data_IF_905221849601
#
_entry.id   IF_905221849601
#
_cell.length_a   1.000
_cell.length_b   1.000
_cell.length_c   1.000
_cell.angle_alpha   90.00
_cell.angle_beta   90.00
_cell.angle_gamma   90.00
#
_symmetry.space_group_name_H-M   'P 1'
#
loop_
_entity.id
_entity.type
_entity.pdbx_description
1 polymer ?
#
# COMPACT_ATOMS: atom_id res chain seq x y z
N UNK A 1 0.01 -75.19 -0.94
CA UNK A 1 -0.70 -74.39 0.03
C UNK A 1 0.47 -72.90 0.67
N UNK A 2 1.33 -73.72 0.88
CA UNK A 2 2.13 -73.00 1.73
C UNK A 2 2.97 -71.58 0.67
N UNK A 3 2.76 -71.96 -0.38
CA UNK A 3 3.48 -70.65 -1.52
C UNK A 3 2.47 -69.51 -1.59
N UNK A 4 1.01 -69.94 -1.78
CA UNK A 4 -0.17 -69.37 -2.08
C UNK A 4 -0.61 -68.19 -1.25
N UNK A 5 0.05 -68.86 0.26
CA UNK A 5 -0.55 -68.16 1.64
C UNK A 5 0.67 -66.83 1.58
N UNK A 6 1.98 -67.13 1.54
CA UNK A 6 2.85 -66.14 1.14
C UNK A 6 2.48 -64.77 -0.01
N UNK A 7 1.98 -65.31 -1.07
CA UNK A 7 1.77 -64.38 -2.04
C UNK A 7 0.44 -63.66 -1.52
N UNK A 8 -0.35 -64.18 -1.08
CA UNK A 8 -1.81 -63.38 -0.19
C UNK A 8 -1.20 -62.18 0.63
N UNK A 9 -0.36 -62.85 1.86
CA UNK A 9 0.32 -62.15 2.44
C UNK A 9 1.13 -60.80 2.21
N UNK A 10 1.42 -60.85 1.02
CA UNK A 10 2.40 -59.60 0.23
C UNK A 10 1.41 -59.10 -0.12
N UNK A 11 0.31 -59.23 -0.93
CA UNK A 11 -0.63 -58.37 -1.61
C UNK A 11 -1.22 -57.04 -0.33
N UNK A 12 -1.59 -58.36 1.52
CA UNK A 12 -2.47 -57.74 2.09
C UNK A 12 -1.32 -56.90 2.71
N UNK A 13 0.02 -56.82 2.36
CA UNK A 13 0.56 -55.43 2.49
C UNK A 13 0.71 -54.24 1.82
N UNK A 14 0.42 -54.44 1.01
CA UNK A 14 0.57 -53.32 -0.24
C UNK A 14 -0.83 -52.31 -0.39
N UNK A 15 -1.64 -52.17 0.59
CA UNK A 15 -2.76 -51.25 0.84
C UNK A 15 -2.62 -50.71 1.75
N UNK A 16 -1.90 -49.74 2.27
CA UNK A 16 -1.80 -48.70 3.55
C UNK A 16 -1.31 -47.61 3.08
N UNK A 17 -1.45 -46.89 1.32
CA UNK A 17 -1.58 -45.62 1.06
C UNK A 17 -3.16 -45.15 0.53
N UNK A 18 -3.72 -45.19 2.00
CA UNK A 18 -4.79 -43.70 2.02
C UNK A 18 -4.04 -42.34 2.94
N UNK A 19 -3.25 -41.34 2.07
CA UNK A 19 -2.75 -40.16 2.63
C UNK A 19 -3.86 -39.40 2.56
N UNK A 20 -4.78 -39.24 3.57
CA UNK A 20 -6.29 -38.77 3.61
C UNK A 20 -5.39 -36.70 3.95
N UNK A 21 -4.83 -36.23 3.06
CA UNK A 21 -4.09 -35.10 3.26
C UNK A 21 -2.98 -34.66 4.06
N UNK A 22 -2.88 -33.37 4.82
CA UNK A 22 -1.35 -32.94 5.09
C UNK A 22 -1.15 -34.08 6.21
N UNK A 23 -0.15 -34.61 6.61
CA UNK A 23 0.08 -35.37 8.05
C UNK A 23 0.91 -34.50 8.79
N UNK A 24 0.09 -33.87 9.66
CA UNK A 24 0.64 -33.58 10.83
C UNK A 24 1.45 -33.66 12.08
N UNK A 25 2.45 -33.56 12.53
CA UNK A 25 3.62 -34.00 13.52
C UNK A 25 2.55 -33.90 14.86
N UNK A 26 2.82 -34.72 15.68
CA UNK A 26 2.74 -34.68 17.00
C UNK A 26 3.90 -34.48 17.56
N UNK A 27 4.02 -33.54 18.61
CA UNK A 27 5.02 -33.12 19.76
C UNK A 27 5.74 -31.65 19.84
N UNK A 28 6.42 -31.43 20.59
CA UNK A 28 7.58 -30.44 21.09
C UNK A 28 7.68 -29.60 19.69
N UNK A 29 7.88 -28.12 20.04
CA UNK A 29 8.84 -28.17 18.70
C UNK A 29 10.05 -28.38 18.19
N UNK A 30 10.87 -28.56 19.62
CA UNK A 30 12.25 -29.22 19.35
C UNK A 30 12.17 -30.55 18.90
N UNK A 31 11.58 -31.61 18.59
CA UNK A 31 11.39 -32.54 18.12
C UNK A 31 11.33 -32.51 16.56
N UNK A 32 10.13 -31.63 16.13
CA UNK A 32 9.76 -31.62 14.86
C UNK A 32 11.01 -30.74 14.06
N UNK A 33 11.85 -30.36 15.06
CA UNK A 33 13.28 -29.65 14.02
C UNK A 33 14.24 -30.64 13.97
N UNK A 34 14.16 -31.49 15.17
CA UNK A 34 15.01 -32.59 14.86
C UNK A 34 14.38 -33.57 13.66
N UNK A 35 12.96 -33.86 13.48
CA UNK A 35 12.85 -34.71 12.50
C UNK A 35 13.16 -33.82 10.99
N UNK A 36 12.71 -32.47 10.96
CA UNK A 36 12.90 -32.26 10.04
C UNK A 36 14.88 -32.19 9.57
N UNK A 37 15.46 -32.06 10.71
CA UNK A 37 17.08 -32.31 10.32
C UNK A 37 17.74 -33.25 9.74
N UNK A 38 16.76 -34.27 10.17
CA UNK A 38 17.10 -35.77 10.11
C UNK A 38 16.87 -36.47 8.37
N UNK A 39 15.46 -35.71 8.33
CA UNK A 39 14.72 -35.77 6.78
C UNK A 39 15.27 -35.16 6.06
N UNK A 40 16.19 -34.14 6.31
CA UNK A 40 16.51 -32.94 5.43
C UNK A 40 15.59 -32.31 4.57
N UNK A 41 13.97 -31.83 5.45
CA UNK A 41 12.96 -31.25 4.42
C UNK A 41 13.01 -29.46 5.65
N UNK A 42 12.30 -28.80 4.90
CA UNK A 42 11.87 -27.77 5.46
C UNK A 42 10.94 -28.30 6.36
N UNK A 43 10.08 -27.35 7.00
CA UNK A 43 9.17 -27.53 8.40
C UNK A 43 8.03 -26.25 7.72
N UNK A 44 6.83 -26.54 7.30
CA UNK A 44 5.58 -26.63 7.45
C UNK A 44 4.75 -25.64 8.52
N UNK A 45 4.54 -24.73 8.72
CA UNK A 45 4.20 -24.18 10.01
C UNK A 45 2.80 -23.46 9.75
N UNK A 46 1.36 -24.18 10.54
CA UNK A 46 0.10 -23.59 10.51
C UNK A 46 -0.33 -23.02 12.09
N UNK A 47 0.17 -22.04 11.91
CA UNK A 47 -0.14 -21.13 13.20
C UNK A 47 -1.82 -20.59 13.24
N UNK A 48 -2.74 -21.13 14.02
CA UNK A 48 -4.01 -20.81 14.00
C UNK A 48 -4.70 -20.66 15.47
N UNK A 49 -6.01 -20.14 15.68
CA UNK A 49 -5.81 -20.22 17.14
C UNK A 49 -7.49 -21.08 16.83
N UNK A 50 -8.43 -20.98 18.16
CA UNK A 50 -9.04 -22.08 18.15
C UNK A 50 -10.79 -20.92 17.62
N UNK A 51 -10.78 -19.29 17.84
CA UNK A 51 -11.40 -19.05 17.67
C UNK A 51 -11.54 -18.86 15.96
N UNK A 52 -10.07 -18.97 15.26
CA UNK A 52 -10.70 -18.67 14.15
C UNK A 52 -11.45 -19.27 13.07
N UNK A 53 -12.27 -18.70 12.47
CA UNK A 53 -13.62 -19.28 11.36
C UNK A 53 -12.52 -19.45 9.98
N UNK A 54 -11.79 -18.32 9.58
CA UNK A 54 -10.83 -19.22 8.30
C UNK A 54 -9.74 -20.09 8.60
N UNK A 55 -9.14 -20.28 9.67
CA UNK A 55 -8.20 -21.25 9.98
C UNK A 55 -8.93 -22.71 10.35
N UNK A 56 -10.27 -22.56 10.83
CA UNK A 56 -11.25 -23.84 10.71
C UNK A 56 -11.77 -24.28 9.15
N UNK A 57 -11.88 -23.58 8.39
CA UNK A 57 -12.34 -23.37 6.85
C UNK A 57 -10.91 -24.41 6.19
N UNK A 58 -9.92 -24.26 6.19
CA UNK A 58 -8.89 -24.56 5.73
C UNK A 58 -8.62 -26.03 6.06
N UNK A 59 -8.32 -26.24 7.52
CA UNK A 59 -8.39 -27.77 8.41
C UNK A 59 -9.39 -28.38 7.68
N UNK A 60 -10.73 -27.74 7.59
CA UNK A 60 -12.12 -28.89 7.00
C UNK A 60 -11.63 -29.14 5.26
N UNK A 61 -11.25 -28.07 4.64
CA UNK A 61 -11.55 -28.01 3.16
C UNK A 61 -10.60 -28.23 2.38
N UNK A 62 -9.34 -27.80 3.01
CA UNK A 62 -8.00 -27.58 1.35
C UNK A 62 -6.89 -28.92 2.65
N UNK A 63 -6.65 -28.62 3.89
CA UNK A 63 -5.24 -29.72 4.39
C UNK A 63 -5.98 -31.28 4.08
N UNK A 64 -6.91 -31.60 4.00
CA UNK A 64 -7.62 -32.81 3.65
C UNK A 64 -7.67 -33.63 2.05
N UNK A 65 -7.46 -32.73 1.33
CA UNK A 65 -7.16 -32.90 0.09
C UNK A 65 -6.26 -33.37 -0.29
N UNK A 66 -6.05 -34.78 -0.78
CA UNK A 66 -5.18 -35.59 -1.77
C UNK A 66 -3.93 -35.34 -2.19
N UNK A 67 -4.07 -33.98 -3.13
CA UNK A 67 -2.93 -33.63 -3.72
C UNK A 67 -2.54 -32.55 -2.80
N UNK A 68 -2.77 -31.71 -1.85
CA UNK A 68 -2.11 -31.34 -0.60
C UNK A 68 -1.63 -32.19 0.01
N UNK A 69 -2.13 -33.18 0.47
CA UNK A 69 -1.20 -34.12 1.05
C UNK A 69 -0.02 -34.85 0.30
N UNK A 70 0.03 -35.17 -0.52
CA UNK A 70 1.04 -35.72 -1.63
C UNK A 70 2.26 -34.61 -1.93
N UNK A 71 2.01 -33.39 -2.16
CA UNK A 71 3.27 -32.45 -2.12
C UNK A 71 3.38 -32.41 -0.96
N UNK A 72 2.50 -32.01 -0.08
CA UNK A 72 3.02 -31.33 1.97
C UNK A 72 4.01 -32.59 2.58
N UNK A 73 3.45 -33.60 2.66
CA UNK A 73 4.15 -34.62 3.22
C UNK A 73 5.69 -35.32 2.38
N UNK A 74 5.37 -35.20 1.46
CA UNK A 74 6.54 -35.18 0.55
C UNK A 74 7.71 -34.25 0.62
N UNK A 75 7.56 -32.86 1.11
CA UNK A 75 8.21 -32.29 0.71
C UNK A 75 8.70 -31.33 2.05
N UNK A 76 7.76 -31.05 2.83
CA UNK A 76 8.14 -30.59 4.41
C UNK A 76 7.69 -31.76 5.61
N UNK A 77 7.91 -31.30 6.89
CA UNK A 77 7.74 -32.14 8.14
C UNK A 77 6.76 -30.86 8.49
N UNK A 78 5.28 -31.23 9.05
CA UNK A 78 4.27 -30.58 8.57
C UNK A 78 3.95 -30.57 10.04
N UNK A 79 4.15 -29.32 10.42
CA UNK A 79 3.43 -29.07 11.95
C UNK A 79 2.20 -27.87 12.00
N UNK A 80 1.12 -28.07 13.47
CA UNK A 80 0.15 -26.69 13.45
C UNK A 80 0.25 -26.88 14.91
N UNK A 81 0.08 -25.13 15.19
CA UNK A 81 0.15 -25.43 16.61
C UNK A 81 -0.97 -23.58 16.81
N UNK A 82 -1.65 -23.85 18.24
CA UNK A 82 -2.67 -23.22 18.83
C UNK A 82 -1.77 -22.17 19.30
N UNK A 83 -1.25 -20.65 18.21
CA UNK A 83 -0.61 -19.48 18.44
C UNK A 83 -0.80 -19.20 19.96
N UNK A 84 -2.03 -19.32 21.02
CA UNK A 84 -2.23 -18.89 21.93
C UNK A 84 -1.55 -19.90 22.98
N UNK A 85 -1.60 -21.23 22.90
CA UNK A 85 -1.90 -22.24 23.91
C UNK A 85 0.15 -22.70 23.66
N UNK A 86 0.36 -22.99 24.82
CA UNK A 86 1.72 -24.07 24.91
C UNK A 86 2.93 -23.21 24.36
N UNK A 87 4.04 -24.12 23.17
CA UNK A 87 4.81 -23.10 22.98
C UNK A 87 4.20 -22.03 21.28
N UNK A 88 3.01 -21.90 21.32
CA UNK A 88 2.41 -21.06 20.36
C UNK A 88 3.19 -19.53 20.23
N UNK A 89 2.74 -18.98 21.50
CA UNK A 89 2.59 -17.50 22.18
C UNK A 89 4.64 -17.04 21.51
N UNK A 90 5.36 -18.61 21.69
CA UNK A 90 6.31 -17.50 21.54
C UNK A 90 7.00 -18.02 20.31
N UNK A 91 6.60 -18.88 18.95
CA UNK A 91 6.55 -19.33 17.79
C UNK A 91 6.05 -18.15 17.07
N UNK A 92 4.67 -17.53 17.35
CA UNK A 92 3.87 -16.32 16.93
C UNK A 92 4.78 -15.23 16.95
N UNK A 93 5.29 -14.79 18.41
CA UNK A 93 6.53 -13.82 18.40
C UNK A 93 7.46 -14.20 17.76
N UNK A 94 8.04 -15.35 17.44
CA UNK A 94 9.63 -15.31 16.83
C UNK A 94 9.23 -15.37 15.22
N UNK A 95 7.89 -15.61 14.86
CA UNK A 95 7.60 -15.36 13.39
C UNK A 95 7.07 -14.11 13.11
N UNK A 96 6.29 -13.35 13.87
CA UNK A 96 5.89 -12.04 13.46
C UNK A 96 4.90 -11.96 13.38
N UNK A 97 3.74 -12.82 13.88
CA UNK A 97 2.55 -13.39 13.34
C UNK A 97 1.40 -12.29 13.57
N UNK A 98 1.06 -11.32 12.83
CA UNK A 98 -0.30 -10.61 13.15
C UNK A 98 -1.39 -10.59 12.84
N UNK A 99 -2.03 -11.75 12.62
CA UNK A 99 -3.43 -12.30 12.03
C UNK A 99 -2.92 -13.48 11.81
N UNK A 100 -4.36 -14.51 12.00
CA UNK A 100 -4.54 -15.80 11.37
C UNK A 100 -5.30 -16.04 10.39
N UNK A 101 -5.62 -16.77 10.17
CA UNK A 101 -4.02 -17.75 9.71
C UNK A 101 -3.12 -17.11 9.39
N UNK A 102 -1.75 -17.78 9.89
CA UNK A 102 -0.60 -17.17 9.23
C UNK A 102 -0.21 -18.71 9.39
N UNK A 103 0.58 -18.73 7.85
CA UNK A 103 1.39 -20.01 7.52
C UNK A 103 2.23 -19.96 6.99
N UNK A 104 3.52 -20.97 7.61
CA UNK A 104 5.22 -19.96 7.90
C UNK A 104 5.96 -21.68 7.28
N UNK A 105 6.89 -21.12 6.67
CA UNK A 105 7.68 -22.48 6.10
C UNK A 105 9.10 -21.70 6.68
N UNK A 106 10.12 -22.64 7.73
CA UNK A 106 11.09 -22.57 8.28
C UNK A 106 12.31 -23.85 7.76
N UNK A 107 13.05 -23.35 7.99
CA UNK A 107 14.53 -24.43 7.81
C UNK A 107 14.32 -25.08 9.04
N UNK A 108 15.54 -26.35 8.86
CA UNK A 108 15.52 -27.64 10.17
C UNK A 108 16.64 -26.93 11.31
N UNK A 109 16.85 -25.51 11.08
CA UNK A 109 17.42 -24.81 11.99
C UNK A 109 16.56 -23.54 12.68
N UNK A 110 15.04 -23.84 12.24
CA UNK A 110 13.99 -22.61 13.14
C UNK A 110 14.30 -21.46 12.46
N UNK A 111 14.82 -21.17 11.61
CA UNK A 111 14.87 -19.87 10.77
C UNK A 111 13.87 -19.76 9.84
N UNK A 112 13.16 -18.56 9.29
CA UNK A 112 12.18 -18.31 8.76
C UNK A 112 12.75 -18.29 6.85
N UNK A 113 12.11 -18.87 6.43
CA UNK A 113 12.00 -18.73 4.84
C UNK A 113 11.33 -18.07 4.24
N UNK A 114 10.00 -18.60 4.38
CA UNK A 114 9.18 -17.76 4.06
C UNK A 114 7.65 -17.45 4.99
N UNK A 115 7.11 -16.39 4.92
CA UNK A 115 5.54 -17.03 5.39
C UNK A 115 4.33 -16.08 4.63
N UNK A 116 3.18 -16.03 4.45
CA UNK A 116 2.37 -15.39 3.99
C UNK A 116 1.19 -15.47 5.11
N UNK A 117 -0.26 -14.66 4.92
CA UNK A 117 -1.38 -14.70 5.49
C UNK A 117 -2.67 -15.01 4.75
N UNK A 118 -3.54 -15.85 5.50
CA UNK A 118 -5.08 -15.98 4.55
C UNK A 118 -5.22 -16.91 4.59
N UNK A 119 -6.29 -17.36 3.55
CA UNK A 119 -6.54 -18.64 3.13
C UNK A 119 -6.05 -18.93 1.95
N UNK A 120 -5.74 -20.50 1.56
CA UNK A 120 -5.87 -20.73 0.10
C UNK A 120 -6.23 -21.85 -0.76
N UNK A 121 -7.07 -21.78 -1.38
CA UNK A 121 -7.21 -23.15 -2.23
C UNK A 121 -6.42 -23.92 -2.48
N UNK A 122 -5.96 -25.13 -2.73
CA UNK A 122 -5.13 -26.46 -2.98
C UNK A 122 -4.03 -26.04 -3.88
N UNK A 123 -4.15 -25.71 -4.99
CA UNK A 123 -3.86 -25.64 -5.99
C UNK A 123 -2.34 -24.23 -5.63
N UNK A 124 -3.40 -23.10 -5.13
CA UNK A 124 -2.75 -21.84 -4.22
C UNK A 124 -1.67 -22.58 -3.54
N UNK A 125 -2.21 -23.37 -2.05
CA UNK A 125 -1.25 -23.68 -1.37
C UNK A 125 -0.31 -24.71 -1.18
N UNK A 126 -0.07 -25.34 -2.82
CA UNK A 126 0.85 -26.24 -3.45
C UNK A 126 2.02 -24.93 -3.79
N UNK A 127 1.43 -24.09 -4.31
CA UNK A 127 2.37 -23.19 -5.14
C UNK A 127 3.20 -22.15 -3.86
N UNK A 128 2.39 -21.95 -2.93
CA UNK A 128 3.28 -21.11 -1.75
C UNK A 128 4.35 -22.49 -1.04
N UNK A 129 4.14 -23.42 -1.38
CA UNK A 129 5.20 -24.91 -0.72
C UNK A 129 5.96 -24.27 -1.76
N UNK A 130 6.15 -24.68 -3.14
CA UNK A 130 6.63 -24.51 -4.12
C UNK A 130 7.57 -23.77 -4.44
N UNK A 131 7.04 -22.14 -4.05
CA UNK A 131 7.93 -21.07 -3.83
C UNK A 131 8.65 -21.24 -2.97
N UNK A 132 8.34 -21.67 -1.65
CA UNK A 132 9.52 -22.01 -0.17
C UNK A 132 10.25 -22.52 -0.33
N UNK A 133 10.47 -23.84 -1.34
CA UNK A 133 11.74 -24.76 -1.66
C UNK A 133 12.16 -24.02 -2.58
N UNK A 134 11.83 -23.03 -3.25
CA UNK A 134 12.72 -22.35 -4.34
C UNK A 134 13.85 -21.52 -3.72
N UNK A 135 12.58 -20.35 -2.62
CA UNK A 135 13.62 -19.40 -1.77
C UNK A 135 14.49 -19.96 -1.10
N UNK A 136 14.01 -21.31 -0.46
CA UNK A 136 15.03 -21.97 0.24
C UNK A 136 16.33 -22.43 -0.27
N UNK A 137 16.12 -22.90 -1.46
CA UNK A 137 17.64 -23.69 -2.63
C UNK A 137 18.22 -22.60 -3.19
N UNK A 138 17.83 -21.12 -3.50
CA UNK A 138 18.27 -19.90 -3.46
C UNK A 138 19.46 -19.25 -2.71
N UNK A 139 18.89 -19.17 -1.29
CA UNK A 139 19.78 -18.90 -0.17
C UNK A 139 21.26 -19.19 -0.29
N UNK A 140 21.47 -20.21 -0.16
CA UNK A 140 23.22 -20.60 -0.65
C UNK A 140 24.18 -20.12 -1.84
N UNK A 141 23.14 -19.52 -3.19
CA UNK A 141 23.78 -19.00 -4.08
C UNK A 141 23.71 -17.02 -3.43
N UNK A 142 22.50 -16.52 -2.54
CA UNK A 142 22.64 -15.19 -2.71
C UNK A 142 23.65 -14.93 -1.49
N UNK A 143 23.45 -16.13 -0.75
CA UNK A 143 25.32 -15.71 0.74
C UNK A 143 26.27 -15.73 -0.22
N UNK A 144 26.43 -16.52 -1.19
CA UNK A 144 27.94 -16.61 -1.82
C UNK A 144 28.10 -15.15 -2.97
N UNK A 145 26.88 -14.47 -3.46
CA UNK A 145 27.33 -13.46 -3.97
C UNK A 145 27.30 -12.64 -3.41
N UNK A 146 26.50 -12.39 -1.73
CA UNK A 146 26.34 -11.17 -0.99
C UNK A 146 28.26 -11.47 -0.27
N UNK A 147 28.91 -12.19 -0.26
CA UNK A 147 30.23 -12.18 0.30
C UNK A 147 30.99 -11.96 -0.68
N UNK A 148 30.49 -12.03 -2.55
CA UNK A 148 31.29 -11.36 -3.64
C UNK A 148 31.49 -9.72 -3.91
N UNK A 149 30.46 -9.42 -3.21
CA UNK A 149 29.74 -8.46 -3.12
C UNK A 149 30.39 -7.73 -1.94
N UNK A 150 30.56 -8.03 -0.57
CA UNK A 150 30.96 -7.31 0.28
C UNK A 150 32.85 -7.45 -0.50
N UNK A 151 33.24 -7.96 -0.79
CA UNK A 151 34.86 -8.41 -1.62
C UNK A 151 34.73 -6.89 -2.78
N UNK A 152 34.10 -6.12 -3.07
CA UNK A 152 34.25 -5.29 -4.24
C UNK A 152 33.43 -5.91 -5.35
N UNK A 153 33.04 -6.86 -6.11
CA UNK A 153 32.63 -7.48 -6.88
C UNK A 153 31.75 -6.67 -7.34
N UNK A 154 32.00 -5.74 -8.69
CA UNK A 154 30.94 -4.36 -9.32
C UNK A 154 30.90 -4.42 -10.55
N UNK A 155 31.16 -5.76 -11.06
CA UNK A 155 31.07 -5.83 -12.06
C UNK A 155 29.59 -6.16 -13.20
N UNK A 156 28.72 -5.52 -14.40
CA UNK A 156 27.62 -5.32 -15.13
C UNK A 156 26.73 -6.33 -14.76
N UNK A 157 27.20 -7.81 -15.18
CA UNK A 157 27.08 -9.08 -15.10
C UNK A 157 26.39 -9.57 -13.56
N UNK A 158 27.60 -9.41 -13.15
CA UNK A 158 27.22 -9.82 -11.72
C UNK A 158 26.49 -9.25 -11.13
N UNK A 159 26.02 -7.32 -10.99
CA UNK A 159 25.05 -7.03 -10.40
C UNK A 159 23.97 -7.39 -10.84
N UNK A 160 23.91 -7.49 -12.43
CA UNK A 160 22.26 -7.77 -12.75
C UNK A 160 21.72 -9.39 -12.61
N UNK A 161 22.58 -10.34 -12.46
CA UNK A 161 22.33 -11.37 -11.70
C UNK A 161 22.00 -11.81 -10.10
N UNK A 162 22.87 -11.10 -9.66
CA UNK A 162 22.83 -10.69 -8.09
C UNK A 162 21.55 -9.96 -7.74
N UNK A 163 20.94 -8.38 -8.43
CA UNK A 163 20.02 -7.88 -7.64
C UNK A 163 18.46 -8.68 -8.62
N UNK A 164 18.53 -9.90 -9.75
CA UNK A 164 17.72 -10.55 -10.26
C UNK A 164 17.46 -11.81 -9.01
N UNK A 165 18.49 -12.79 -8.37
CA UNK A 165 18.48 -13.10 -7.18
C UNK A 165 17.86 -12.56 -5.80
N UNK A 166 18.11 -11.12 -5.62
CA UNK A 166 17.24 -10.69 -4.86
C UNK A 166 15.89 -10.38 -4.53
N UNK A 167 16.12 -10.23 -6.18
CA UNK A 167 14.32 -9.83 -6.41
C UNK A 167 13.53 -10.94 -6.54
N UNK A 168 13.73 -11.67 -6.38
CA UNK A 168 12.92 -13.35 -6.76
C UNK A 168 13.28 -13.93 -5.38
N UNK A 169 14.03 -14.02 -4.48
CA UNK A 169 14.36 -14.22 -2.80
C UNK A 169 13.38 -13.15 -2.50
N UNK A 170 12.89 -12.13 -2.60
CA UNK A 170 12.20 -11.07 -1.57
C UNK A 170 13.25 -10.57 -0.76
N UNK A 171 14.55 -10.97 -0.78
CA UNK A 171 15.92 -10.15 0.15
C UNK A 171 15.96 -8.82 -0.08
N UNK A 172 15.36 -7.56 -0.73
CA UNK A 172 15.11 -6.87 -1.35
C UNK A 172 16.15 -6.78 -2.17
N UNK A 173 16.85 -5.01 -2.37
CA UNK A 173 18.03 -5.19 -3.27
C UNK A 173 18.19 -3.88 -3.81
N UNK A 174 17.87 -2.73 -3.10
CA UNK A 174 17.84 -1.24 -3.65
C UNK A 174 19.19 -0.55 -4.16
N UNK A 175 20.21 -0.96 -3.26
CA UNK A 175 21.28 -0.96 -3.69
C UNK A 175 21.87 -1.52 -4.80
N UNK A 176 22.06 -2.50 -4.96
CA UNK A 176 22.60 -3.50 -6.20
C UNK A 176 22.09 -3.11 -7.14
N UNK A 177 20.62 -2.62 -6.94
CA UNK A 177 19.76 -2.41 -8.42
C UNK A 177 20.20 -1.11 -8.41
N UNK A 178 20.80 0.07 -8.11
CA UNK A 178 21.24 1.14 -8.11
C UNK A 178 22.62 1.11 -8.83
N UNK A 179 23.23 0.00 -8.49
CA UNK A 179 25.00 0.05 -9.02
C UNK A 179 24.44 -0.63 -10.18
N UNK A 180 23.75 -1.67 -10.43
CA UNK A 180 23.74 -2.16 -12.07
C UNK A 180 23.36 -1.40 -13.12
N UNK A 181 22.31 -0.73 -12.35
CA UNK A 181 21.27 0.57 -13.41
C UNK A 181 22.67 1.38 -13.59
N UNK A 182 23.65 2.39 -12.48
CA UNK A 182 24.98 2.91 -12.97
C UNK A 182 25.46 1.85 -14.08
N UNK A 183 25.72 1.08 -13.48
CA UNK A 183 26.82 0.11 -15.00
C UNK A 183 26.55 0.33 -16.42
N UNK A 184 24.72 0.26 -16.76
CA UNK A 184 24.29 0.56 -17.94
C UNK A 184 24.49 2.05 -18.40
N UNK A 185 24.87 1.85 -20.34
CA UNK A 185 24.88 2.65 -20.85
C UNK A 185 23.27 3.69 -20.73
N UNK A 186 23.22 4.91 -20.99
CA UNK A 186 22.16 5.68 -21.11
C UNK A 186 21.14 4.88 -22.32
N UNK A 187 21.80 4.50 -23.52
CA UNK A 187 21.00 3.59 -23.83
C UNK A 187 20.22 2.42 -23.29
N UNK A 188 20.72 1.64 -23.23
CA UNK A 188 20.54 0.29 -22.20
C UNK A 188 19.65 0.77 -21.27
N UNK A 189 19.89 2.08 -20.14
CA UNK A 189 19.26 2.42 -19.06
C UNK A 189 17.89 2.53 -19.63
N UNK A 190 17.69 2.93 -20.52
CA UNK A 190 16.36 2.95 -21.06
C UNK A 190 15.40 2.25 -22.12
N UNK A 191 15.85 1.11 -22.24
CA UNK A 191 15.22 0.37 -23.29
C UNK A 191 14.11 -0.60 -22.43
N UNK A 192 12.79 -1.16 -22.49
CA UNK A 192 11.81 -1.22 -22.50
C UNK A 192 12.06 -2.27 -20.91
N UNK A 193 13.13 -3.02 -21.24
CA UNK A 193 13.60 -4.21 -20.23
C UNK A 193 13.58 -3.76 -18.84
N UNK A 194 14.02 -2.39 -19.02
CA UNK A 194 14.62 -1.58 -17.69
C UNK A 194 13.27 -0.83 -17.18
N UNK A 195 12.16 -0.66 -17.62
CA UNK A 195 10.94 -0.36 -17.02
C UNK A 195 10.34 -0.57 -15.71
N UNK A 196 10.85 -2.04 -15.65
CA UNK A 196 10.39 -2.42 -14.27
C UNK A 196 11.15 -2.37 -13.32
N UNK A 197 12.21 -2.23 -13.60
CA UNK A 197 13.70 -2.07 -12.40
C UNK A 197 13.99 -0.62 -12.25
N UNK A 198 13.74 0.46 -13.18
CA UNK A 198 13.14 1.56 -12.15
C UNK A 198 12.45 1.93 -11.89
N UNK A 199 11.47 1.30 -11.77
CA UNK A 199 10.01 1.13 -11.14
C UNK A 199 10.44 0.58 -9.73
N UNK A 200 11.36 -0.50 -9.21
CA UNK A 200 11.66 -0.65 -8.36
C UNK A 200 12.77 -0.30 -7.43
N UNK A 201 13.53 0.80 -8.27
CA UNK A 201 14.50 1.82 -7.39
C UNK A 201 14.27 2.09 -5.78
N UNK A 202 14.13 1.82 -4.93
CA UNK A 202 13.56 2.62 -3.46
C UNK A 202 15.05 3.45 -2.30
N UNK A 203 16.26 3.15 -3.04
CA UNK A 203 16.83 4.78 -2.77
C UNK A 203 17.23 5.38 -3.73
N UNK A 204 17.53 6.95 -2.68
CA UNK A 204 17.79 7.63 -4.19
C UNK A 204 19.25 7.79 -4.28
N UNK A 205 19.61 8.08 -5.37
CA UNK A 205 20.44 8.07 -5.82
C UNK A 205 20.99 9.63 -6.96
N UNK A 206 21.30 10.65 -6.91
CA UNK A 206 21.04 11.87 -7.66
C UNK A 206 21.65 11.80 -9.08
N UNK A 207 22.70 10.70 -9.11
CA UNK A 207 23.53 10.59 -10.39
C UNK A 207 22.70 9.91 -11.40
N UNK A 208 22.18 8.94 -10.73
CA UNK A 208 21.00 7.64 -11.50
C UNK A 208 19.61 8.35 -12.34
N UNK A 209 19.14 9.18 -11.05
CA UNK A 209 17.85 10.24 -11.33
C UNK A 209 18.29 11.51 -12.26
N UNK A 210 19.65 11.88 -12.41
CA UNK A 210 19.69 12.94 -13.82
C UNK A 210 19.89 12.23 -14.63
N UNK A 211 20.66 10.93 -14.65
CA UNK A 211 20.82 10.53 -16.59
C UNK A 211 19.14 9.61 -16.51
N UNK A 212 18.57 9.37 -15.65
CA UNK A 212 17.03 9.35 -16.20
C UNK A 212 16.15 10.37 -16.55
N UNK A 213 15.91 11.60 -15.56
CA UNK A 213 15.41 12.73 -16.69
C UNK A 213 15.72 13.14 -17.51
N UNK A 214 16.65 13.13 -18.04
CA UNK A 214 17.51 13.57 -19.31
C UNK A 214 17.68 12.71 -20.74
N UNK A 215 17.46 11.35 -20.17
CA UNK A 215 17.07 10.25 -20.83
C UNK A 215 16.00 10.10 -21.12
N UNK A 216 14.69 10.46 -20.45
CA UNK A 216 13.38 9.94 -20.83
C UNK A 216 12.73 11.25 -21.83
N UNK A 217 13.30 12.21 -21.58
CA UNK A 217 13.16 13.87 -22.66
C UNK A 217 13.27 13.21 -24.19
N UNK A 218 14.59 12.75 -24.26
CA UNK A 218 15.00 11.70 -25.43
C UNK A 218 14.60 11.14 -26.08
N UNK A 219 13.88 10.36 -25.20
CA UNK A 219 12.89 8.63 -25.74
C UNK A 219 11.77 9.65 -25.83
N UNK A 220 10.99 10.15 -24.87
CA UNK A 220 9.62 10.52 -25.31
C UNK A 220 9.31 11.61 -26.84
N UNK A 221 10.49 12.59 -27.23
CA UNK A 221 10.75 12.69 -28.50
C UNK A 221 10.51 11.52 -29.93
N UNK A 222 10.96 10.57 -29.60
CA UNK A 222 11.22 9.53 -30.47
C UNK A 222 10.38 8.17 -30.69
N UNK A 223 9.53 7.90 -29.28
CA UNK A 223 9.10 7.29 -28.69
C UNK A 223 8.30 7.16 -27.69
N UNK A 224 6.87 8.19 -27.59
CA UNK A 224 6.09 9.08 -26.51
C UNK A 224 5.41 7.44 -25.90
N UNK A 225 5.18 6.18 -26.37
CA UNK A 225 4.85 5.36 -25.51
C UNK A 225 6.14 4.72 -24.41
N UNK A 226 6.94 4.98 -24.85
CA UNK A 226 7.88 4.09 -23.92
C UNK A 226 8.43 5.49 -22.86
N UNK A 227 8.23 6.74 -23.49
CA UNK A 227 8.87 7.64 -22.84
C UNK A 227 7.93 7.72 -21.81
N UNK A 228 6.76 7.75 -21.92
CA UNK A 228 5.56 7.96 -20.71
C UNK A 228 5.61 6.59 -19.63
N UNK A 229 6.26 5.58 -19.88
CA UNK A 229 6.05 4.49 -19.31
C UNK A 229 7.50 4.28 -18.43
N UNK A 230 8.87 4.82 -18.99
CA UNK A 230 9.74 5.28 -18.19
C UNK A 230 9.41 6.28 -17.08
N UNK A 231 9.03 7.35 -17.24
CA UNK A 231 8.15 8.80 -16.47
C UNK A 231 7.64 7.74 -15.63
N UNK A 232 6.34 7.15 -15.72
CA UNK A 232 5.11 6.08 -15.03
C UNK A 232 6.17 5.73 -13.99
N UNK A 233 7.49 4.64 -14.65
CA UNK A 233 8.37 4.04 -13.42
C UNK A 233 9.29 4.84 -12.55
N UNK A 234 9.45 6.13 -12.86
CA UNK A 234 10.07 7.13 -11.94
C UNK A 234 9.62 7.95 -10.88
N UNK A 235 8.80 7.80 -11.34
CA UNK A 235 7.23 8.46 -10.54
C UNK A 235 7.06 7.17 -9.37
N UNK A 236 6.73 5.83 -9.90
CA UNK A 236 7.10 5.04 -8.71
C UNK A 236 8.39 4.84 -7.98
N UNK A 237 9.75 4.92 -8.19
CA UNK A 237 10.37 4.45 -7.73
C UNK A 237 10.40 6.09 -6.70
N UNK A 238 10.22 7.02 -7.01
CA UNK A 238 10.83 8.08 -6.45
C UNK A 238 9.33 8.17 -5.04
N UNK A 239 8.34 7.83 -5.15
CA UNK A 239 7.58 7.25 -3.99
C UNK A 239 8.22 6.52 -3.19
N UNK A 240 8.56 5.20 -3.69
CA UNK A 240 9.66 4.64 -2.86
C UNK A 240 11.10 5.03 -2.11
N UNK A 241 11.57 5.29 -2.77
CA UNK A 241 12.18 6.44 -2.30
C UNK A 241 12.48 7.46 -1.21
N UNK A 242 10.95 8.15 -1.37
CA UNK A 242 10.70 9.52 -0.25
C UNK A 242 10.61 8.54 0.94
N UNK A 243 9.69 7.42 1.02
CA UNK A 243 9.81 6.50 2.37
C UNK A 243 10.67 6.25 2.96
N UNK A 244 11.76 5.67 2.06
CA UNK A 244 13.44 5.52 2.44
C UNK A 244 13.75 6.74 3.21
N UNK A 245 13.94 7.96 2.02
CA UNK A 245 14.14 8.98 2.62
C UNK A 245 13.93 9.13 4.19
N UNK A 246 12.47 9.30 4.24
CA UNK A 246 11.58 9.25 5.73
C UNK A 246 12.39 8.70 6.71
N UNK A 247 12.35 7.59 6.72
CA UNK A 247 13.05 6.16 7.26
C UNK A 247 13.93 6.91 7.96
N UNK A 248 15.07 7.18 7.02
CA UNK A 248 16.69 7.71 7.08
C UNK A 248 16.91 8.94 7.93
N UNK A 249 16.05 9.78 7.85
CA UNK A 249 15.74 11.15 8.10
C UNK A 249 16.68 11.73 7.19
N UNK A 250 17.07 11.62 5.74
CA UNK A 250 17.60 12.28 5.45
C UNK A 250 16.90 13.46 4.21
N UNK A 251 17.08 14.68 4.49
CA UNK A 251 16.56 16.09 4.23
C UNK A 251 17.26 16.11 2.89
N UNK A 252 18.58 15.71 2.67
CA UNK A 252 19.35 16.29 1.51
C UNK A 252 18.67 15.34 0.26
N UNK A 253 18.35 13.63 0.79
CA UNK A 253 17.77 13.30 -0.32
C UNK A 253 15.94 13.59 -0.79
N UNK A 254 15.36 14.09 0.07
CA UNK A 254 14.05 15.10 0.11
C UNK A 254 14.22 15.80 -1.06
N UNK A 255 15.34 16.51 -1.09
CA UNK A 255 15.54 17.78 -1.83
C UNK A 255 15.38 17.17 -3.12
N UNK A 256 16.90 16.22 -3.23
CA UNK A 256 17.01 15.49 -4.49
C UNK A 256 16.04 15.19 -5.26
N UNK A 257 14.70 14.25 -4.68
CA UNK A 257 13.53 13.82 -5.03
C UNK A 257 12.68 14.83 -5.38
N UNK A 258 12.45 16.19 -4.81
CA UNK A 258 11.89 16.84 -5.32
C UNK A 258 12.13 17.99 -6.86
N UNK A 259 13.87 17.63 -6.47
CA UNK A 259 14.61 18.31 -7.83
C UNK A 259 13.83 17.65 -9.00
N UNK A 260 13.78 16.18 -8.57
CA UNK A 260 14.28 15.27 -9.90
C UNK A 260 11.97 15.11 -10.27
N UNK A 261 11.35 15.07 -9.45
CA UNK A 261 9.97 15.36 -9.96
C UNK A 261 9.94 16.87 -10.60
N UNK A 262 10.70 17.57 -9.96
CA UNK A 262 10.38 19.15 -10.53
C UNK A 262 11.03 19.14 -12.16
N UNK A 263 12.05 18.52 -12.58
CA UNK A 263 12.51 18.17 -13.49
C UNK A 263 11.86 17.64 -14.36
N UNK A 264 10.70 16.14 -14.41
CA UNK A 264 10.45 15.79 -15.14
C UNK A 264 9.21 16.47 -15.89
N UNK A 265 8.79 17.76 -15.09
CA UNK A 265 7.60 18.43 -15.59
C UNK A 265 6.18 17.93 -15.61
N UNK A 266 5.78 17.02 -14.47
CA UNK A 266 4.96 15.90 -14.58
C UNK A 266 3.80 16.91 -13.51
N UNK A 267 2.63 17.60 -13.97
CA UNK A 267 2.10 18.33 -13.11
C UNK A 267 1.09 17.54 -11.92
N UNK A 268 1.20 18.07 -10.73
CA UNK A 268 0.86 17.37 -9.78
C UNK A 268 -0.59 17.44 -10.11
N UNK A 269 -0.94 15.88 -9.78
CA UNK A 269 -2.04 15.03 -10.11
C UNK A 269 -2.68 13.93 -8.55
N UNK A 270 -3.67 15.03 -8.10
CA UNK A 270 -4.24 14.31 -7.19
C UNK A 270 -4.78 13.08 -7.58
N UNK A 271 -5.69 12.89 -8.91
CA UNK A 271 -5.92 11.56 -9.30
C UNK A 271 -5.20 10.90 -9.25
N UNK A 272 -3.78 10.76 -9.66
CA UNK A 272 -2.96 9.97 -9.83
C UNK A 272 -2.10 9.27 -8.57
N UNK A 273 -2.31 10.64 -7.31
CA UNK A 273 -2.16 10.20 -6.62
C UNK A 273 -2.97 9.14 -6.06
N UNK A 274 -4.04 9.40 -6.28
CA UNK A 274 -4.93 8.47 -5.45
C UNK A 274 -5.45 7.10 -6.25
N UNK A 275 -4.99 7.19 -7.49
CA UNK A 275 -5.37 5.52 -8.03
C UNK A 275 -3.92 4.76 -7.81
N UNK A 276 -3.49 4.74 -7.03
CA UNK A 276 -2.23 4.30 -6.36
C UNK A 276 -0.74 4.72 -7.03
N UNK A 277 -0.86 5.52 -8.09
CA UNK A 277 0.58 6.31 -8.54
C UNK A 277 1.69 6.58 -7.04
N UNK A 278 1.21 6.68 -6.31
CA UNK A 278 2.00 6.67 -4.94
C UNK A 278 2.13 8.61 -5.16
N UNK A 279 3.23 8.51 -3.61
CA UNK A 279 2.73 10.18 -2.99
C UNK A 279 3.37 11.21 -4.17
N UNK A 280 4.56 10.79 -4.79
CA UNK A 280 5.64 11.43 -6.16
C UNK A 280 4.04 12.47 -6.97
N UNK A 281 3.03 12.13 -6.84
CA UNK A 281 2.20 12.84 -7.85
C UNK A 281 1.65 13.89 -6.47
N UNK A 282 2.03 14.33 -5.24
CA UNK A 282 1.48 15.35 -4.39
C UNK A 282 2.24 16.89 -4.33
N UNK A 283 1.93 17.42 -4.08
CA UNK A 283 2.85 18.58 -4.18
C UNK A 283 3.93 18.63 -3.48
N UNK A 284 4.97 19.47 -3.56
CA UNK A 284 5.99 19.63 -2.77
C UNK A 284 5.80 19.50 -1.30
N UNK A 285 5.77 20.78 -0.93
CA UNK A 285 4.94 21.17 0.44
C UNK A 285 4.49 20.12 0.96
N UNK A 286 3.43 19.30 0.36
CA UNK A 286 2.80 18.21 1.56
C UNK A 286 3.73 17.17 1.40
N UNK A 287 4.53 16.85 0.85
CA UNK A 287 5.90 15.89 0.92
C UNK A 287 6.60 16.51 2.09
N UNK A 288 7.41 17.49 2.47
CA UNK A 288 8.03 18.44 2.52
C UNK A 288 7.17 18.42 4.39
N UNK A 289 6.03 18.54 4.23
CA UNK A 289 5.24 18.71 5.86
C UNK A 289 5.12 16.92 6.39
N UNK A 290 5.29 16.02 5.31
CA UNK A 290 4.93 14.49 5.03
C UNK A 290 6.15 14.07 5.80
N UNK A 291 7.51 14.44 5.28
CA UNK A 291 8.58 14.15 6.13
C UNK A 291 8.89 14.74 7.63
N UNK A 292 8.76 16.13 7.69
CA UNK A 292 8.89 16.56 8.93
C UNK A 292 7.90 16.28 10.21
N UNK A 293 6.57 15.46 9.82
CA UNK A 293 5.82 15.26 11.00
C UNK A 293 6.49 13.66 11.27
N UNK A 294 6.67 13.09 10.16
CA UNK A 294 7.12 11.70 10.14
C UNK A 294 8.77 11.82 11.14
N UNK A 295 9.20 13.00 10.94
CA UNK A 295 10.62 12.84 11.83
C UNK A 295 10.74 13.93 12.85
N UNK A 296 9.39 14.14 13.17
CA UNK A 296 9.22 15.00 14.76
C UNK A 296 9.92 16.48 14.32
N UNK A 297 10.14 16.92 13.26
CA UNK A 297 11.05 18.34 12.46
C UNK A 297 9.78 19.07 13.34
N UNK A 298 9.49 19.18 14.15
CA UNK A 298 8.22 20.61 14.86
C UNK A 298 7.91 21.99 14.15
N UNK A 299 9.37 22.36 14.59
CA UNK A 299 9.37 24.09 13.97
C UNK A 299 9.77 23.93 12.94
N UNK A 300 10.05 23.16 12.29
CA UNK A 300 10.17 23.06 10.43
C UNK A 300 8.96 23.19 9.94
N UNK A 301 7.70 22.06 10.29
CA UNK A 301 6.51 21.49 10.49
C UNK A 301 5.71 22.69 10.43
N UNK A 302 5.64 23.42 12.34
CA UNK A 302 5.11 24.98 12.32
C UNK A 302 4.94 25.73 10.87
N UNK A 303 6.58 26.23 10.85
CA UNK A 303 6.67 26.82 9.74
C UNK A 303 6.18 27.35 8.26
N UNK A 304 6.64 25.90 7.59
CA UNK A 304 6.07 25.40 6.64
C UNK A 304 4.32 25.27 6.76
N UNK A 305 4.04 24.90 7.24
CA UNK A 305 2.08 24.69 8.12
C UNK A 305 1.73 25.67 7.39
N UNK A 306 2.08 27.12 8.48
CA UNK A 306 1.68 28.45 8.29
C UNK A 306 1.78 29.19 6.79
N UNK A 307 2.85 28.84 6.05
CA UNK A 307 3.11 29.41 4.90
C UNK A 307 2.21 28.86 3.90
N UNK A 308 2.84 27.53 4.17
CA UNK A 308 1.67 26.82 2.94
C UNK A 308 -0.21 27.07 3.01
N UNK A 309 -0.76 26.99 4.25
CA UNK A 309 -1.98 27.16 4.39
C UNK A 309 -2.31 29.17 4.47
N UNK A 310 -1.65 29.84 3.89
CA UNK A 310 -1.55 31.75 3.69
C UNK A 310 -1.66 30.80 2.12
N UNK A 311 -0.77 30.82 1.25
CA UNK A 311 -0.77 30.31 -0.14
C UNK A 311 -1.41 29.66 -0.27
N UNK A 312 -2.44 28.38 0.18
CA UNK A 312 -3.36 27.50 -0.53
C UNK A 312 -4.84 28.53 -0.38
N UNK A 313 -4.81 29.24 0.27
CA UNK A 313 -6.01 29.80 0.63
C UNK A 313 -6.14 31.00 -0.02
N UNK A 314 -4.85 31.82 -0.34
CA UNK A 314 -4.92 32.52 -1.72
C UNK A 314 -5.08 32.28 -2.80
N UNK A 315 -4.74 30.82 -3.18
CA UNK A 315 -4.48 30.18 -4.10
C UNK A 315 -6.32 29.90 -4.73
N UNK A 316 -6.65 29.04 -3.96
CA UNK A 316 -7.89 28.76 -3.61
C UNK A 316 -8.62 29.19 -3.04
N UNK A 317 -9.28 30.62 -3.10
CA UNK A 317 -10.37 31.36 -2.53
C UNK A 317 -11.68 30.81 -2.82
N UNK A 318 -12.30 30.61 -1.05
CA UNK A 318 -13.34 29.71 -1.29
C UNK A 318 -14.45 30.80 -2.04
N UNK A 319 -14.52 31.69 -2.20
CA UNK A 319 -15.46 32.77 -3.20
C UNK A 319 -15.31 32.49 -4.40
N UNK A 320 -13.69 32.23 -5.03
CA UNK A 320 -13.74 31.80 -6.29
C UNK A 320 -14.48 30.40 -6.57
N UNK A 321 -13.88 29.64 -6.16
CA UNK A 321 -14.45 28.30 -6.08
C UNK A 321 -15.65 28.08 -5.89
N UNK A 322 -16.90 28.57 -5.12
CA UNK A 322 -18.37 28.64 -5.37
C UNK A 322 -18.53 29.12 -6.24
N UNK A 323 -18.05 30.12 -7.12
CA UNK A 323 -18.42 31.20 -7.77
C UNK A 323 -18.66 29.92 -9.06
N UNK A 324 -17.39 29.59 -9.30
CA UNK A 324 -17.46 28.27 -9.91
C UNK A 324 -17.74 27.05 -10.61
N UNK A 325 -18.22 26.54 -8.74
CA UNK A 325 -19.79 25.55 -9.15
C UNK A 325 -21.01 25.99 -9.38
N UNK A 326 -21.25 27.54 -8.82
CA UNK A 326 -22.70 28.02 -9.03
C UNK A 326 -22.89 28.10 -10.68
N UNK A 327 -21.51 28.90 -11.35
CA UNK A 327 -21.36 28.97 -13.09
C UNK A 327 -21.82 27.00 -13.20
N UNK A 328 -21.17 26.48 -13.24
CA UNK A 328 -21.02 24.60 -13.60
C UNK A 328 -22.29 23.95 -13.19
N UNK A 329 -22.95 24.32 -11.94
CA UNK A 329 -24.29 23.83 -11.83
C UNK A 329 -25.49 24.53 -12.70
N UNK A 330 -25.23 25.63 -12.94
CA UNK A 330 -25.95 26.57 -13.63
C UNK A 330 -26.07 26.56 -15.01
N UNK A 331 -24.87 26.01 -16.14
CA UNK A 331 -25.01 25.23 -16.85
C UNK A 331 -25.48 23.83 -17.17
N UNK A 332 -25.56 22.75 -16.20
CA UNK A 332 -25.83 21.58 -16.47
C UNK A 332 -27.33 21.72 -16.27
N UNK A 333 -27.82 22.51 -15.93
CA UNK A 333 -29.63 22.83 -15.04
C UNK A 333 -29.88 23.28 -16.34
N UNK A 334 -29.45 24.12 -17.44
CA UNK A 334 -29.75 24.40 -18.59
C UNK A 334 -29.71 23.68 -19.84
N UNK A 335 -28.31 22.63 -19.68
CA UNK A 335 -28.73 21.40 -20.56
C UNK A 335 -29.55 20.15 -20.27
N UNK A 336 -30.10 20.13 -18.72
CA UNK A 336 -31.00 19.31 -18.45
C UNK A 336 -32.29 20.23 -18.69
N UNK A 337 -32.57 20.95 -18.49
CA UNK A 337 -34.20 21.68 -18.70
C UNK A 337 -34.19 22.01 -20.40
N UNK A 338 -33.26 21.95 -21.37
CA UNK A 338 -33.08 21.91 -22.67
C UNK A 338 -33.75 20.39 -23.31
N UNK A 339 -32.97 19.50 -22.38
CA UNK A 339 -33.46 18.42 -23.06
C UNK A 339 -34.64 17.25 -22.59
N UNK A 340 -35.43 18.29 -21.15
CA UNK A 340 -36.53 17.80 -21.13
C UNK A 340 -37.83 18.57 -21.37
N UNK A 341 -37.20 19.86 -22.42
CA UNK A 341 -37.87 20.51 -22.78
C UNK A 341 -38.34 19.52 -24.98
N UNK A 342 -37.12 19.23 -24.78
CA UNK A 342 -36.96 17.83 -26.18
C UNK A 342 -37.53 16.69 -25.96
N UNK A 343 -38.25 16.58 -24.57
CA UNK A 343 -38.64 14.96 -24.19
C UNK A 343 -37.50 13.94 -24.48
N UNK A 344 -35.93 14.27 -24.47
CA UNK A 344 -35.05 13.76 -24.76
C UNK A 344 -34.25 12.68 -23.36
N UNK A 345 -35.04 11.90 -23.05
CA UNK A 345 -34.27 11.23 -21.84
C UNK A 345 -33.20 10.53 -22.13
N UNK A 346 -32.32 10.42 -23.17
CA UNK A 346 -31.35 9.51 -23.04
C UNK A 346 -30.43 10.66 -22.84
N UNK A 347 -30.34 12.18 -23.60
CA UNK A 347 -29.32 13.19 -23.32
C UNK A 347 -29.56 13.94 -22.06
N UNK A 348 -30.72 13.38 -21.43
CA UNK A 348 -30.64 13.83 -19.62
C UNK A 348 -29.44 12.59 -19.18
N UNK A 349 -29.50 11.11 -19.18
CA UNK A 349 -28.80 10.56 -18.92
C UNK A 349 -27.14 10.74 -18.94
N UNK A 350 -27.01 10.94 -20.22
CA UNK A 350 -25.86 11.33 -20.69
C UNK A 350 -25.55 12.49 -19.95
N UNK A 351 -25.95 13.71 -19.85
CA UNK A 351 -25.65 15.24 -18.78
C UNK A 351 -25.39 14.33 -17.91
N UNK A 352 -26.04 13.72 -17.34
CA UNK A 352 -25.97 13.45 -15.60
C UNK A 352 -24.84 12.65 -15.83
N UNK A 353 -24.49 11.40 -16.64
CA UNK A 353 -22.83 11.00 -16.05
C UNK A 353 -21.77 11.92 -16.68
N UNK A 354 -21.84 12.40 -17.80
CA UNK A 354 -20.75 14.00 -17.53
C UNK A 354 -20.53 14.85 -16.31
N UNK A 355 -21.79 14.91 -15.90
CA UNK A 355 -21.62 16.10 -14.39
C UNK A 355 -21.04 14.98 -13.44
N UNK A 356 -21.45 13.52 -13.47
CA UNK A 356 -21.09 12.90 -12.62
C UNK A 356 -19.20 12.85 -12.41
N UNK A 357 -19.09 12.63 -13.89
CA UNK A 357 -17.53 12.27 -13.91
C UNK A 357 -16.67 13.80 -13.77
N UNK A 358 -17.54 14.75 -14.55
CA UNK A 358 -16.83 15.95 -13.77
C UNK A 358 -16.56 16.55 -12.72
N UNK A 359 -17.76 15.86 -12.11
CA UNK A 359 -17.98 16.34 -10.55
C UNK A 359 -16.69 15.49 -9.72
N UNK A 360 -16.23 13.68 -9.89
CA UNK A 360 -14.97 12.98 -9.62
C UNK A 360 -14.29 13.72 -10.06
N UNK A 361 -13.89 13.94 -11.14
CA UNK A 361 -12.47 14.42 -11.64
C UNK A 361 -12.44 16.02 -10.88
N UNK A 362 -13.24 17.25 -10.89
CA UNK A 362 -13.10 18.45 -10.09
C UNK A 362 -12.69 18.00 -9.10
N UNK A 363 -13.53 17.44 -8.03
CA UNK A 363 -13.78 17.35 -6.99
C UNK A 363 -12.12 16.67 -6.22
N UNK A 364 -11.72 15.40 -6.79
CA UNK A 364 -10.69 15.39 -6.35
C UNK A 364 -9.51 15.74 -6.13
N UNK A 365 -9.58 16.72 -6.32
CA UNK A 365 -8.10 17.81 -6.36
C UNK A 365 -8.41 18.27 -4.85
N UNK A 366 -9.79 18.79 -4.21
CA UNK A 366 -9.96 19.56 -3.03
C UNK A 366 -10.04 18.57 -2.22
N UNK A 367 -10.75 17.71 -2.34
CA UNK A 367 -11.04 16.62 -1.80
C UNK A 367 -9.82 16.07 -0.68
N UNK A 368 -8.41 16.07 -1.81
CA UNK A 368 -7.29 15.34 -1.23
C UNK A 368 -6.55 16.52 -0.77
N UNK A 369 -6.85 17.69 -0.79
CA UNK A 369 -6.42 18.88 -0.34
C UNK A 369 -7.05 19.25 1.19
N UNK A 370 -8.53 18.96 1.00
CA UNK A 370 -9.26 18.98 2.52
C UNK A 370 -8.74 17.64 3.27
N UNK A 371 -8.23 16.49 2.91
CA UNK A 371 -8.00 15.51 4.02
C UNK A 371 -6.80 15.49 4.22
N UNK A 372 -5.97 16.11 3.50
CA UNK A 372 -4.55 17.03 3.64
C UNK A 372 -4.09 18.03 4.85
N UNK A 373 -5.24 18.86 4.41
CA UNK A 373 -5.34 19.71 5.67
C UNK A 373 -6.02 19.59 6.94
N UNK A 374 -6.59 18.61 6.74
CA UNK A 374 -7.50 18.27 8.35
C UNK A 374 -6.52 17.34 9.15
N UNK A 375 -5.70 16.86 8.70
CA UNK A 375 -4.47 15.79 8.79
C UNK A 375 -3.35 16.29 9.38
N UNK A 376 -2.93 17.26 8.62
CA UNK A 376 -2.15 18.43 8.97
C UNK A 376 -2.13 19.01 10.17
N UNK A 377 -3.43 19.83 9.93
CA UNK A 377 -3.82 20.61 11.27
C UNK A 377 -4.42 19.99 12.62
N UNK A 378 -4.64 18.53 12.38
CA UNK A 378 -4.27 17.83 13.36
C UNK A 378 -3.35 17.43 13.90
N UNK A 379 -1.71 16.90 13.19
CA UNK A 379 -0.84 17.11 13.57
C UNK A 379 0.14 18.46 14.27
N UNK A 380 -0.13 19.76 13.77
CA UNK A 380 -0.04 20.97 14.06
C UNK A 380 -0.44 21.28 15.46
N UNK A 381 -1.80 21.10 16.08
CA UNK A 381 -2.83 20.76 16.79
C UNK A 381 -1.78 19.81 18.21
N UNK A 382 -1.41 18.86 17.86
CA UNK A 382 -0.65 18.43 19.00
C UNK A 382 0.42 18.77 19.22
N UNK A 383 1.59 19.12 18.70
CA UNK A 383 2.84 19.76 18.55
C UNK A 383 2.69 21.43 18.77
N UNK A 384 2.01 21.75 19.21
CA UNK A 384 1.50 23.40 19.27
C UNK A 384 1.07 23.52 20.60
N UNK A 385 0.69 24.89 21.46
CA UNK A 385 0.31 25.01 22.50
C UNK A 385 -1.12 25.04 22.59
N UNK A 386 -1.65 24.16 23.30
CA UNK A 386 -3.50 24.04 23.30
C UNK A 386 -3.71 25.20 23.88
N UNK A 387 -3.11 26.01 24.70
CA UNK A 387 -3.61 26.77 25.36
C UNK A 387 -3.29 28.64 25.03
N UNK A 388 -2.66 28.77 23.80
CA UNK A 388 -2.78 29.78 22.88
C UNK A 388 -3.78 29.67 22.20
N UNK A 389 -4.63 30.97 22.49
CA UNK A 389 -5.51 31.21 21.89
C UNK A 389 -5.70 31.46 20.23
N UNK A 390 -4.85 32.36 19.87
CA UNK A 390 -3.84 32.47 18.55
C UNK A 390 -4.00 31.01 17.93
N UNK A 391 -3.27 29.86 18.19
CA UNK A 391 -3.17 29.17 17.60
C UNK A 391 -4.46 27.91 17.53
N UNK A 392 -5.32 28.23 18.51
CA UNK A 392 -6.13 27.62 18.35
C UNK A 392 -7.43 28.37 17.38
N UNK A 393 -7.55 29.35 17.10
CA UNK A 393 -8.20 30.19 16.17
C UNK A 393 -7.45 29.43 15.09
N UNK A 394 -6.33 29.75 14.68
CA UNK A 394 -5.48 29.38 12.98
C UNK A 394 -6.29 27.97 13.20
N UNK A 395 -5.80 26.81 13.77
CA UNK A 395 -6.64 25.43 13.39
C UNK A 395 -7.78 25.69 13.32
N UNK A 396 -8.44 26.17 13.98
CA UNK A 396 -10.09 26.41 13.94
C UNK A 396 -10.27 26.98 12.30
N UNK A 397 -9.59 28.03 12.36
CA UNK A 397 -9.97 28.35 10.65
C UNK A 397 -9.15 27.71 9.50
N UNK A 398 -8.69 26.86 9.81
CA UNK A 398 -7.59 25.98 8.79
C UNK A 398 -8.66 24.62 8.22
N UNK A 399 -9.67 24.51 9.39
CA UNK A 399 -10.67 22.96 9.57
C UNK A 399 -11.96 23.49 8.61
N UNK A 400 -12.20 24.55 8.69
CA UNK A 400 -13.11 25.19 8.42
C UNK A 400 -12.81 25.86 6.74
N UNK A 401 -11.53 26.05 6.71
CA UNK A 401 -11.27 26.20 5.00
C UNK A 401 -11.28 24.78 4.75
N UNK A 402 -10.93 23.88 5.31
CA UNK A 402 -10.81 22.27 4.32
C UNK A 402 -11.96 21.81 4.34
N UNK A 403 -13.06 22.31 5.18
CA UNK A 403 -14.34 22.09 4.83
C UNK A 403 -15.24 22.68 4.23
N UNK A 404 -14.43 23.81 3.58
CA UNK A 404 -15.17 24.89 2.44
C UNK A 404 -14.71 24.22 1.40
N UNK A 405 -13.60 23.81 1.12
CA UNK A 405 -13.01 22.95 0.24
C UNK A 405 -13.71 21.69 -0.40
N UNK A 406 -14.38 21.06 0.30
CA UNK A 406 -15.45 19.72 -0.14
C UNK A 406 -16.31 19.35 1.30
N UNK A 407 -17.53 19.75 0.65
CA UNK A 407 -18.66 19.74 1.46
C UNK A 407 -19.45 18.39 1.67
N UNK A 408 -18.36 17.06 2.01
CA UNK A 408 -19.04 15.98 2.29
C UNK A 408 -19.65 15.94 3.03
N UNK A 409 -20.52 14.75 3.29
CA UNK A 409 -20.90 13.94 5.14
C UNK A 409 -19.49 13.91 5.52
N UNK A 410 -18.24 12.87 4.76
CA UNK A 410 -17.28 11.91 5.40
C UNK A 410 -16.11 13.23 5.93
N UNK A 411 -16.27 14.35 5.19
CA UNK A 411 -15.60 15.49 5.58
C UNK A 411 -15.79 16.16 6.57
N UNK A 412 -17.15 16.83 6.25
CA UNK A 412 -17.80 17.56 7.53
C UNK A 412 -17.94 16.57 9.20
N UNK A 413 -17.51 15.12 8.58
CA UNK A 413 -16.95 14.14 9.83
C UNK A 413 -16.15 14.16 10.11
N UNK A 414 -14.78 14.25 9.35
CA UNK A 414 -13.29 14.56 9.97
C UNK A 414 -13.11 15.86 10.79
N UNK A 415 -13.93 17.23 9.83
CA UNK A 415 -13.60 18.28 10.50
C UNK A 415 -14.22 18.34 11.86
N UNK A 416 -15.21 17.88 11.85
CA UNK A 416 -16.22 18.06 13.32
C UNK A 416 -15.63 17.34 14.43
N UNK A 417 -14.93 16.07 14.44
CA UNK A 417 -13.96 15.40 15.01
C UNK A 417 -12.52 16.07 15.26
N UNK A 418 -12.19 16.75 14.36
CA UNK A 418 -11.28 17.72 14.55
C UNK A 418 -11.44 18.96 15.31
N UNK A 419 -12.38 19.84 15.30
CA UNK A 419 -13.12 20.57 15.75
C UNK A 419 -13.25 20.01 17.30
N UNK A 420 -13.59 19.10 17.80
CA UNK A 420 -13.83 18.35 18.82
C UNK A 420 -12.66 18.37 20.14
N UNK A 421 -12.06 17.76 18.81
CA UNK A 421 -10.51 17.61 19.37
C UNK A 421 -9.49 19.09 19.87
N UNK A 422 -9.88 20.13 18.79
CA UNK A 422 -9.38 21.64 19.56
C UNK A 422 -10.59 22.19 20.44
N UNK A 423 -11.68 21.91 20.86
CA UNK A 423 -12.28 22.15 22.02
C UNK A 423 -13.19 22.72 21.48
N UNK A 424 -14.00 23.18 20.08
CA UNK A 424 -15.14 23.76 19.28
C UNK A 424 -16.34 22.79 18.97
N UNK A 425 -16.65 22.28 20.39
CA UNK A 425 -18.44 21.37 20.01
C UNK A 425 -19.23 22.20 19.49
N UNK A 426 -18.86 23.76 19.35
CA UNK A 426 -20.16 24.74 19.05
C UNK A 426 -19.59 24.81 17.26
N UNK A 427 -18.47 24.91 16.79
CA UNK A 427 -18.07 25.13 15.59
C UNK A 427 -18.58 23.36 14.48
N UNK A 428 -18.08 22.64 15.62
CA UNK A 428 -18.24 21.71 15.41
C UNK A 428 -19.90 20.72 14.63
N UNK A 429 -20.65 21.08 15.61
CA UNK A 429 -22.05 20.93 15.44
C UNK A 429 -22.60 21.91 14.13
N UNK A 430 -22.28 22.96 14.32
CA UNK A 430 -22.69 24.07 13.14
C UNK A 430 -22.19 23.72 11.66
N UNK A 431 -20.80 22.80 11.73
CA UNK A 431 -20.36 22.44 10.33
C UNK A 431 -21.01 21.14 10.02
N UNK A 432 -21.80 20.36 10.79
CA UNK A 432 -22.99 19.20 10.49
C UNK A 432 -24.15 19.39 10.14
N UNK A 433 -24.59 20.50 10.79
CA UNK A 433 -25.74 20.70 10.34
C UNK A 433 -25.37 21.67 8.76
N UNK A 434 -24.54 22.50 8.74
CA UNK A 434 -23.97 23.70 7.59
C UNK A 434 -24.31 22.06 6.39
N UNK A 435 -23.29 20.75 6.05
CA UNK A 435 -23.64 19.93 5.42
C UNK A 435 -24.66 19.26 4.75
N UNK A 436 -25.64 19.43 6.09
CA UNK A 436 -27.10 18.84 5.66
C UNK A 436 -28.02 19.69 4.94
N UNK A 437 -28.02 20.95 4.96
CA UNK A 437 -28.75 21.72 4.18
C UNK A 437 -27.93 22.05 3.08
N UNK A 438 -26.63 21.98 2.65
CA UNK A 438 -25.71 21.61 1.67
C UNK A 438 -26.23 21.14 0.75
N UNK A 439 -26.62 19.54 1.40
CA UNK A 439 -27.26 18.33 0.82
C UNK A 439 -28.48 18.43 -0.02
N UNK A 440 -29.18 19.01 0.79
CA UNK A 440 -30.51 19.45 1.07
C UNK A 440 -31.26 20.44 -0.25
N UNK A 441 -30.13 21.14 -0.15
CA UNK A 441 -30.65 22.28 -1.13
C UNK A 441 -29.77 21.89 -2.70
N UNK A 442 -28.62 21.09 -2.65
CA UNK A 442 -28.33 20.38 -3.78
C UNK A 442 -28.86 19.35 -4.50
N UNK A 443 -29.86 19.55 -5.20
CA UNK A 443 -30.42 18.69 -6.06
C UNK A 443 -29.69 17.50 -6.93
N UNK A 444 -28.32 17.72 -7.07
CA UNK A 444 -27.25 16.78 -7.67
C UNK A 444 -26.25 16.09 -6.43
N UNK A 445 -26.68 16.28 -5.49
CA UNK A 445 -25.77 15.46 -4.67
C UNK A 445 -25.93 14.19 -4.33
N UNK A 446 -24.52 13.55 -4.36
CA UNK A 446 -23.92 12.04 -4.59
C UNK A 446 -24.04 11.03 -3.41
N UNK A 447 -24.22 12.47 -2.27
CA UNK A 447 -24.03 11.38 -0.60
C UNK A 447 -25.17 10.67 -0.59
N UNK A 448 -24.71 9.61 -0.21
CA UNK A 448 -25.68 8.12 0.07
C UNK A 448 -26.83 8.65 1.44
N UNK A 449 -27.99 8.18 1.35
CA UNK A 449 -28.55 8.26 2.74
C UNK A 449 -28.28 7.85 3.69
N UNK A 450 -27.43 6.62 3.84
CA UNK A 450 -26.53 6.04 5.23
C UNK A 450 -25.66 7.46 5.60
N UNK A 451 -24.77 7.79 5.06
CA UNK A 451 -23.89 8.84 5.32
C UNK A 451 -24.59 10.19 6.00
N UNK A 452 -25.51 10.66 4.90
CA UNK A 452 -26.55 11.99 5.98
C UNK A 452 -27.60 11.14 7.04
N UNK A 453 -27.90 9.98 7.12
CA UNK A 453 -28.50 9.74 8.49
C UNK A 453 -27.52 9.37 8.99
N UNK A 454 -26.00 8.88 8.94
CA UNK A 454 -25.53 9.01 10.35
C UNK A 454 -24.90 10.74 10.81
N UNK A 455 -24.80 11.71 9.97
CA UNK A 455 -24.34 12.81 9.96
C UNK A 455 -25.80 13.90 11.17
N UNK A 456 -26.95 12.99 10.58
CA UNK A 456 -28.17 13.98 11.68
C UNK A 456 -28.02 13.28 12.94
N UNK A 457 -27.86 11.54 12.90
CA UNK A 457 -27.83 11.11 14.21
C UNK A 457 -26.22 11.76 15.47
N UNK A 458 -25.71 12.15 14.85
CA UNK A 458 -24.44 12.57 15.61
C UNK A 458 -25.01 13.98 15.51
N UNK A 459 -25.48 15.10 14.72
CA UNK A 459 -26.09 16.20 15.33
C UNK A 459 -27.30 16.08 16.69
N UNK A 460 -27.72 15.35 16.54
CA UNK A 460 -28.63 14.91 17.73
C UNK A 460 -28.49 14.02 19.16
N UNK A 461 -26.93 13.65 18.76
CA UNK A 461 -26.50 13.38 20.25
C UNK A 461 -25.31 14.38 20.98
N UNK A 462 -24.94 15.63 19.97
CA UNK A 462 -24.57 16.67 20.33
C UNK A 462 -25.01 17.71 20.89
#
# INVERSE_FOLDING_TARGET
MRRIFLTIVVLLFSWNVFSQGIQFETGSWKEVLQKAKQENKLIFVDLYTTWCGPCKKMAAETFPQQVVGDYFNKNFVNYKIDAEKGEGPELAGKYEVSAYPTLVFVNAAGELVYKFMGVRTADKLIAEGEKAVRLYALAPRIAAMEKEYEQGKRGKVFLGEYYALLKESGAGGGIVLNEYLKCLSDGELLLEENVSNIGNISTFDPVLFDRLVKGIKKVEGENKKLGNRLNASVMKSLSACFATCVKEKDEKALEGILGVKAGLGNLENGMSAMMGGGKSYLPAEQLRLDFYSNNRLDDKFKTLMNEYMIAQQQENSIDSLRKTEEITNQHFKMLIDSAKMKNDSTAIVSIKKTMGMASLFGGVKYKLLSSFVISATRHYWKITDQQNVGEKKKCIDWVNYAYQLDRTPATAWGCADLMEEIGDKQGAKRLLIDVLEVIKNNSLSDAEPKDIQSVKERVEKM
#
